data_IF_376702672885
#
_entry.id   IF_376702672885
#
_cell.length_a   1.000
_cell.length_b   1.000
_cell.length_c   1.000
_cell.angle_alpha   90.00
_cell.angle_beta   90.00
_cell.angle_gamma   90.00
#
_symmetry.space_group_name_H-M   'P 1'
#
loop_
_entity.id
_entity.type
_entity.pdbx_description
1 polymer ?
#
# COMPACT_ATOMS: atom_id res chain seq x y z
N UNK A 1 11.94 -5.52 10.33
CA UNK A 1 10.53 -5.66 8.73
C UNK A 1 11.31 -4.85 7.90
N UNK A 2 10.90 -4.87 6.62
CA UNK A 2 11.15 -4.53 5.27
C UNK A 2 10.12 -4.40 4.36
N UNK A 3 10.15 -2.93 3.46
CA UNK A 3 9.00 -2.01 2.95
C UNK A 3 9.37 -1.96 1.12
N UNK A 4 8.50 -2.56 0.35
CA UNK A 4 8.75 -2.11 -0.22
C UNK A 4 7.60 -1.32 -1.17
N UNK A 5 8.15 0.15 -2.21
CA UNK A 5 7.30 1.79 -2.53
C UNK A 5 7.09 1.27 -3.60
N UNK A 6 6.01 1.35 -4.14
CA UNK A 6 5.46 1.29 -5.59
C UNK A 6 4.99 2.62 -5.83
N UNK A 7 5.58 3.83 -6.71
CA UNK A 7 4.30 4.74 -7.58
C UNK A 7 4.29 4.75 -8.80
N UNK A 8 2.83 4.82 -9.33
CA UNK A 8 2.99 4.80 -10.60
C UNK A 8 2.79 5.67 -11.56
N UNK A 9 3.70 6.78 -11.31
CA UNK A 9 4.09 8.49 -11.41
C UNK A 9 2.88 8.93 -12.35
N UNK A 10 1.55 8.62 -11.83
CA UNK A 10 0.74 9.08 -11.80
C UNK A 10 0.17 9.92 -11.02
N UNK A 11 -0.42 11.46 -11.18
CA UNK A 11 -1.16 12.15 -10.52
C UNK A 11 -2.44 11.86 -9.69
N UNK A 12 -2.88 11.71 -8.61
CA UNK A 12 -4.06 12.08 -7.79
C UNK A 12 -4.03 13.04 -6.95
N UNK A 13 -4.74 14.24 -7.22
CA UNK A 13 -5.40 15.30 -6.70
C UNK A 13 -5.91 14.80 -5.07
N UNK A 14 -5.38 15.01 -4.25
CA UNK A 14 -6.18 14.33 -2.98
C UNK A 14 -7.52 15.06 -2.85
N UNK A 15 -7.95 16.65 -3.29
CA UNK A 15 -9.43 16.95 -3.12
C UNK A 15 -9.98 16.25 -4.14
N UNK A 16 -9.90 15.32 -5.01
CA UNK A 16 -10.43 14.48 -5.95
C UNK A 16 -11.19 13.19 -5.76
N UNK A 17 -9.79 12.51 -5.32
CA UNK A 17 -9.95 11.53 -4.12
C UNK A 17 -11.07 11.14 -2.61
N UNK A 18 -11.20 13.09 -2.05
CA UNK A 18 -12.21 12.92 -0.75
C UNK A 18 -13.33 13.08 -1.53
N UNK A 19 -13.57 13.53 -2.74
CA UNK A 19 -14.91 14.57 -3.20
C UNK A 19 -15.32 12.85 -3.82
N UNK A 20 -14.88 11.74 -4.51
CA UNK A 20 -15.16 10.57 -4.28
C UNK A 20 -15.16 9.59 -3.54
N UNK A 21 -15.51 9.79 -2.58
CA UNK A 21 -15.80 9.29 -1.20
C UNK A 21 -17.31 8.85 -1.43
N UNK A 22 -18.45 7.68 -1.56
CA UNK A 22 -19.13 7.37 -1.53
C UNK A 22 -19.93 8.02 -0.49
N UNK A 23 -19.57 7.60 0.93
CA UNK A 23 -19.76 8.04 2.45
C UNK A 23 -18.36 8.72 3.04
N UNK A 24 -18.74 9.77 3.79
CA UNK A 24 -17.62 10.11 4.83
C UNK A 24 -17.89 10.55 6.15
N UNK A 25 -19.03 9.55 6.52
CA UNK A 25 -19.47 9.13 7.41
C UNK A 25 -18.96 7.71 7.99
N UNK A 26 -17.41 7.21 7.53
CA UNK A 26 -16.88 6.24 8.44
C UNK A 26 -16.88 5.51 10.06
N UNK A 27 -17.07 4.19 9.99
CA UNK A 27 -17.14 3.79 11.51
C UNK A 27 -15.96 4.51 12.01
N UNK A 28 -15.48 4.44 13.62
CA UNK A 28 -14.49 5.32 14.17
C UNK A 28 -13.16 3.56 14.03
N UNK A 29 -12.17 3.88 13.75
CA UNK A 29 -11.37 2.94 13.88
C UNK A 29 -11.32 3.14 15.07
N UNK A 30 -10.71 1.29 15.73
CA UNK A 30 -10.35 1.08 16.97
C UNK A 30 -9.42 2.19 17.66
N UNK A 31 -9.83 2.11 18.56
CA UNK A 31 -8.80 3.42 19.91
C UNK A 31 -7.56 2.39 20.55
N UNK A 32 -7.73 1.19 20.66
CA UNK A 32 -6.99 0.53 21.19
C UNK A 32 -5.64 -0.09 19.95
N UNK A 33 -5.07 0.49 20.28
CA UNK A 33 -3.64 -0.06 19.25
C UNK A 33 -3.51 -1.87 20.23
N UNK A 34 -3.44 -2.63 19.60
CA UNK A 34 -2.78 -3.75 20.17
C UNK A 34 -1.43 -3.87 19.75
N UNK A 35 -0.51 -5.00 20.82
CA UNK A 35 0.81 -4.89 20.79
C UNK A 35 0.84 -6.34 19.88
N UNK A 36 1.82 -6.64 18.99
CA UNK A 36 2.07 -7.93 18.14
C UNK A 36 2.96 -8.98 18.65
N UNK A 37 3.10 -9.90 18.63
CA UNK A 37 3.76 -10.77 19.46
C UNK A 37 5.42 -11.25 18.22
N UNK A 38 4.70 -10.59 16.98
CA UNK A 38 5.71 -11.16 15.31
C UNK A 38 5.13 -10.32 14.68
N UNK A 39 5.78 -10.18 13.14
CA UNK A 39 6.05 -9.52 11.84
C UNK A 39 4.43 -10.31 11.56
N UNK A 40 4.13 -11.73 11.08
CA UNK A 40 3.12 -11.74 10.89
C UNK A 40 1.52 -11.28 11.31
N UNK A 41 1.82 -11.35 13.29
CA UNK A 41 1.04 -11.00 13.73
C UNK A 41 0.30 -9.51 13.58
N UNK A 42 1.58 -8.85 12.88
CA UNK A 42 1.57 -7.49 12.70
C UNK A 42 0.72 -6.91 11.36
N UNK A 43 1.63 -7.90 10.13
CA UNK A 43 0.59 -8.01 9.04
C UNK A 43 -0.57 -8.09 8.99
N UNK A 44 -0.85 -9.72 9.64
CA UNK A 44 -2.59 -9.82 9.48
C UNK A 44 -3.45 -8.81 10.10
N UNK A 45 -2.92 -7.64 11.46
CA UNK A 45 -3.68 -6.41 11.86
C UNK A 45 -3.98 -5.67 10.87
N UNK A 46 -2.99 -5.11 10.07
CA UNK A 46 -2.83 -4.13 9.53
C UNK A 46 -3.40 -4.57 8.01
N UNK A 47 -3.48 -5.58 7.67
CA UNK A 47 -4.67 -6.09 6.25
C UNK A 47 -5.65 -5.89 7.01
N UNK A 48 -6.15 -6.26 8.43
CA UNK A 48 -8.22 -5.69 8.60
C UNK A 48 -7.95 -4.14 8.78
N UNK A 49 -6.79 -3.73 8.25
CA UNK A 49 -7.05 -2.04 8.53
C UNK A 49 -7.69 -1.48 7.44
N UNK A 50 -8.72 -0.65 7.59
CA UNK A 50 -8.89 0.00 6.06
C UNK A 50 -8.19 1.55 5.77
N UNK A 51 -7.70 1.53 4.35
CA UNK A 51 -7.75 2.76 3.90
C UNK A 51 -9.00 3.47 2.68
N UNK A 52 -9.86 4.00 3.51
CA UNK A 52 -11.26 4.39 3.26
C UNK A 52 -10.72 4.86 1.68
N UNK A 53 -9.87 5.84 1.46
CA UNK A 53 -9.50 6.60 0.27
C UNK A 53 -9.02 5.64 -0.72
N UNK A 54 -8.90 4.47 -0.49
CA UNK A 54 -7.96 3.44 -1.94
C UNK A 54 -8.99 3.08 -2.73
N UNK A 55 -10.39 2.80 -2.57
CA UNK A 55 -11.31 2.48 -3.37
C UNK A 55 -11.55 3.71 -4.26
N UNK A 56 -11.83 5.13 -3.91
CA UNK A 56 -11.79 5.76 -4.93
C UNK A 56 -10.59 6.16 -5.55
N UNK A 57 -9.60 6.37 -4.88
CA UNK A 57 -8.12 6.36 -5.92
C UNK A 57 -8.21 5.70 -6.88
N UNK A 58 -8.34 3.94 -6.67
CA UNK A 58 -8.35 3.08 -7.78
C UNK A 58 -9.38 3.44 -8.70
N UNK A 59 -10.73 4.02 -8.41
CA UNK A 59 -11.79 4.29 -9.05
C UNK A 59 -11.27 5.43 -10.46
N UNK A 60 -10.30 6.20 -9.38
CA UNK A 60 -10.32 7.51 -10.41
C UNK A 60 -8.50 7.27 -11.17
N UNK A 61 -8.17 6.09 -10.65
CA UNK A 61 -6.70 5.80 -11.42
C UNK A 61 -6.79 4.43 -11.45
N UNK A 62 -7.31 3.34 -12.31
CA UNK A 62 -7.09 2.13 -12.51
C UNK A 62 -5.50 1.45 -11.96
N UNK A 63 -4.65 2.21 -12.18
CA UNK A 63 -3.50 1.63 -12.29
C UNK A 63 -2.92 1.29 -10.65
N UNK A 64 -3.02 2.32 -10.15
CA UNK A 64 -3.14 1.59 -8.29
C UNK A 64 -3.51 0.35 -8.17
N UNK A 65 -4.68 0.26 -8.53
CA UNK A 65 -4.89 -1.20 -8.61
C UNK A 65 -3.85 -2.32 -8.64
N UNK A 66 -3.27 -2.34 -10.15
CA UNK A 66 -2.24 -2.89 -10.86
C UNK A 66 -0.93 -2.63 -9.61
N UNK A 67 -0.62 -1.27 -9.15
CA UNK A 67 0.61 -1.48 -8.29
C UNK A 67 0.48 -1.70 -6.63
N UNK A 68 -0.91 -2.56 -6.55
CA UNK A 68 -1.00 -3.06 -5.37
C UNK A 68 -1.22 -4.68 -5.97
N UNK A 69 -1.79 -4.80 -6.70
CA UNK A 69 -1.45 -6.04 -7.31
C UNK A 69 -0.34 -6.45 -7.20
N UNK A 70 0.50 -6.24 -8.25
CA UNK A 70 2.35 -6.37 -8.28
C UNK A 70 2.58 -6.77 -6.84
N UNK A 71 2.16 -5.86 -5.69
CA UNK A 71 3.01 -6.26 -4.09
C UNK A 71 1.85 -7.17 -3.34
N UNK A 72 1.29 -8.19 -4.10
CA UNK A 72 0.50 -9.06 -3.53
C UNK A 72 1.39 -9.93 -2.88
N UNK A 73 3.08 -10.33 -3.23
CA UNK A 73 3.52 -11.44 -2.47
C UNK A 73 4.10 -10.98 -1.42
N UNK A 74 3.85 -9.00 -0.38
CA UNK A 74 3.87 -9.29 0.83
C UNK A 74 3.05 -9.81 1.48
N UNK A 75 3.53 -9.55 2.68
CA UNK A 75 2.80 -9.85 3.72
C UNK A 75 1.29 -8.77 3.71
N UNK A 76 1.26 -7.96 4.10
CA UNK A 76 0.76 -6.96 3.84
C UNK A 76 0.78 -6.06 2.43
N UNK A 77 0.07 -5.54 2.22
CA UNK A 77 0.24 -4.56 1.04
C UNK A 77 -1.31 -3.42 1.13
N UNK A 78 -0.89 -1.88 1.06
CA UNK A 78 -1.86 -0.71 0.83
C UNK A 78 -1.49 0.07 0.03
N UNK A 79 -2.47 0.91 0.00
CA UNK A 79 -2.28 2.51 -0.41
C UNK A 79 -1.36 3.53 0.43
N UNK A 80 -0.60 4.21 0.21
CA UNK A 80 0.02 5.02 1.38
C UNK A 80 -0.81 6.03 1.04
N UNK A 81 -1.57 7.03 2.23
CA UNK A 81 -2.26 8.21 2.15
C UNK A 81 -3.88 7.92 1.23
N UNK A 82 -3.46 9.33 0.10
CA UNK A 82 -4.53 9.36 -0.61
C UNK A 82 -3.62 8.71 -2.19
N UNK A 83 -2.88 8.09 -2.19
CA UNK A 83 -2.43 7.76 -3.31
C UNK A 83 -1.26 8.83 -4.47
N UNK A 84 -0.64 8.53 -5.42
CA UNK A 84 -0.66 7.36 -6.13
C UNK A 84 0.49 6.10 -5.22
N UNK A 85 1.39 6.30 -4.35
CA UNK A 85 2.24 5.64 -3.98
C UNK A 85 1.37 3.73 -3.08
N UNK A 86 1.78 2.90 -3.17
CA UNK A 86 1.06 1.56 -2.67
C UNK A 86 2.63 1.18 -1.92
N UNK A 87 2.42 0.24 -0.78
CA UNK A 87 3.66 -0.49 -0.01
C UNK A 87 3.02 -1.54 -0.13
N UNK A 88 4.09 -2.43 -0.01
CA UNK A 88 3.94 -3.85 0.73
C UNK A 88 5.24 -3.97 1.79
N UNK A 89 4.82 -4.71 2.62
CA UNK A 89 5.92 -5.32 4.03
C UNK A 89 6.33 -6.84 3.48
N UNK A 90 7.56 -6.64 3.89
CA UNK A 90 8.29 -8.34 3.72
C UNK A 90 8.92 -8.99 5.17
N UNK A 91 9.30 -9.67 5.22
CA UNK A 91 10.36 -10.03 7.07
C UNK A 91 11.92 -9.89 6.58
N UNK A 92 11.90 -9.95 5.09
CA UNK A 92 13.55 -10.13 4.97
C UNK A 92 14.00 -8.87 3.38
N UNK A 93 15.24 -8.60 3.83
CA UNK A 93 15.63 -7.49 2.66
C UNK A 93 16.20 -8.39 1.42
N UNK A 94 16.53 -9.53 1.60
CA UNK A 94 15.75 -10.59 0.20
C UNK A 94 14.22 -10.18 -0.50
N UNK A 95 13.75 -10.54 0.29
CA UNK A 95 12.18 -10.45 -0.21
C UNK A 95 12.19 -9.03 -1.13
N UNK A 96 12.33 -8.34 -0.17
CA UNK A 96 11.82 -6.50 -0.54
C UNK A 96 12.83 -6.70 -1.77
N UNK A 97 13.82 -6.68 -2.22
CA UNK A 97 14.84 -6.48 -3.08
C UNK A 97 14.27 -7.37 -4.41
N UNK A 98 13.74 -8.55 -4.22
CA UNK A 98 13.74 -9.11 -5.09
C UNK A 98 12.30 -8.75 -5.50
N UNK A 99 11.02 -8.58 -4.79
CA UNK A 99 9.65 -8.43 -4.72
C UNK A 99 10.15 -6.40 -6.03
N UNK A 100 10.96 -5.98 -5.51
CA UNK A 100 11.11 -4.81 -5.74
C UNK A 100 11.40 -4.99 -7.41
N UNK A 101 13.04 -5.51 -7.51
CA UNK A 101 13.96 -6.17 -9.16
C UNK A 101 12.26 -6.33 -9.87
N UNK A 102 11.49 -7.38 -9.40
CA UNK A 102 10.61 -8.34 -10.13
C UNK A 102 9.39 -6.71 -10.74
N UNK A 103 8.66 -6.39 -9.69
CA UNK A 103 7.92 -5.18 -9.93
C UNK A 103 8.69 -4.49 -11.49
N UNK A 104 9.87 -3.80 -11.28
CA UNK A 104 10.00 -2.63 -11.26
C UNK A 104 10.99 -3.46 -12.86
N UNK A 105 11.21 -4.56 -13.58
CA UNK A 105 11.29 -5.03 -14.74
C UNK A 105 9.61 -4.72 -15.43
N UNK A 106 9.04 -5.30 -14.45
CA UNK A 106 7.68 -5.63 -15.49
C UNK A 106 6.91 -4.32 -15.76
N UNK A 107 7.32 -2.69 -14.99
CA UNK A 107 6.58 -1.61 -14.95
C UNK A 107 8.07 -0.63 -15.02
N UNK A 108 8.52 -0.72 -16.34
CA UNK A 108 9.77 -0.06 -15.95
C UNK A 108 9.60 1.79 -15.98
N UNK A 109 8.43 2.19 -15.87
CA UNK A 109 7.74 3.59 -15.87
C UNK A 109 7.51 3.59 -14.50
N UNK A 110 7.74 2.98 -13.80
CA UNK A 110 7.04 3.16 -12.11
C UNK A 110 8.28 3.42 -11.65
N UNK A 111 8.38 4.36 -10.31
CA UNK A 111 9.21 4.47 -9.25
C UNK A 111 9.26 3.00 -8.34
N UNK A 112 9.80 2.70 -7.87
CA UNK A 112 9.94 1.95 -7.23
C UNK A 112 11.44 1.24 -6.22
N UNK A 113 11.19 0.97 -4.89
CA UNK A 113 12.09 1.19 -3.96
C UNK A 113 12.21 0.02 -2.64
N UNK A 114 12.93 -0.49 -2.27
CA UNK A 114 13.02 -1.32 -1.14
C UNK A 114 13.82 -0.53 -0.28
N UNK A 115 13.31 -0.69 1.01
CA UNK A 115 14.04 0.23 2.68
C UNK A 115 13.66 -0.96 3.78
N UNK A 116 14.22 -0.83 4.07
CA UNK A 116 14.30 -0.82 5.83
C UNK A 116 12.90 -0.05 6.52
N UNK A 117 12.40 -0.81 7.38
CA UNK A 117 11.45 0.01 8.12
C UNK A 117 12.17 -0.29 9.46
N UNK A 118 12.29 1.16 10.45
CA UNK A 118 12.72 1.28 11.58
C UNK A 118 12.72 -0.02 12.44
#
# INVERSE_FOLDING_TARGET
>A
MWMVLVNPRVDVPTPMVFSALETKSNSAMEDVIPSWADFDAFCEWLVSQRNDLQSPAIALRPIIGDALAALSDGAASGMSGSGATCFGLYSSAKDAAKAAQRIQRAHPEWWVTDAKVL
#
